data_IF_073917067986
#
_entry.id   IF_073917067986
#
_cell.length_a   1.000
_cell.length_b   1.000
_cell.length_c   1.000
_cell.angle_alpha   90.00
_cell.angle_beta   90.00
_cell.angle_gamma   90.00
#
_symmetry.space_group_name_H-M   'P 1'
#
loop_
_entity.id
_entity.type
_entity.pdbx_description
1 polymer ?
#
# COMPACT_ATOMS: atom_id res chain seq x y z
N UNK A 1 6.40 16.25 36.72
CA UNK A 1 5.03 16.81 35.50
C UNK A 1 5.70 16.44 34.38
N UNK A 2 5.47 14.97 33.69
CA UNK A 2 5.97 15.13 32.29
C UNK A 2 4.37 15.63 31.30
N UNK A 3 4.45 16.70 30.71
CA UNK A 3 3.87 17.15 29.39
C UNK A 3 4.78 16.93 28.27
N UNK A 4 4.06 16.07 27.26
CA UNK A 4 5.21 15.69 26.06
C UNK A 4 4.39 16.97 24.81
N UNK A 5 5.07 18.08 24.54
CA UNK A 5 5.47 18.71 23.32
C UNK A 5 5.71 17.62 21.74
N UNK A 6 4.43 16.86 21.83
CA UNK A 6 5.31 16.19 19.91
C UNK A 6 4.37 16.92 19.19
N UNK A 7 4.96 18.30 18.19
CA UNK A 7 4.05 18.94 17.92
C UNK A 7 3.87 17.96 16.08
N UNK A 8 2.74 18.06 15.57
CA UNK A 8 2.16 18.29 14.40
C UNK A 8 3.27 18.89 13.43
N UNK A 9 3.53 17.45 12.52
CA UNK A 9 4.37 17.64 10.87
C UNK A 9 3.08 17.38 10.28
N UNK A 10 2.06 18.38 9.53
CA UNK A 10 1.05 17.70 8.67
C UNK A 10 1.78 18.47 7.27
N UNK A 11 2.66 17.86 6.98
CA UNK A 11 2.99 18.17 5.66
C UNK A 11 2.60 17.75 4.76
N UNK A 12 1.63 18.40 4.14
CA UNK A 12 0.52 18.72 2.81
C UNK A 12 1.31 19.11 1.82
N UNK A 13 1.53 18.67 0.90
CA UNK A 13 2.46 19.50 -0.63
C UNK A 13 2.94 18.84 -1.63
N UNK A 14 1.97 18.84 -2.63
CA UNK A 14 2.44 19.11 -4.45
C UNK A 14 2.58 17.47 -4.73
N UNK A 15 1.64 16.76 -5.50
CA UNK A 15 1.99 17.08 -7.32
C UNK A 15 2.55 15.90 -7.50
N UNK A 16 3.95 15.32 -7.36
CA UNK A 16 4.41 13.82 -7.10
C UNK A 16 4.10 12.79 -6.69
N UNK A 17 3.63 12.00 -7.28
CA UNK A 17 4.03 10.24 -6.39
C UNK A 17 5.40 10.26 -6.76
N UNK A 18 6.46 10.43 -5.75
CA UNK A 18 7.65 9.94 -5.90
C UNK A 18 7.11 8.40 -5.42
N UNK A 19 7.79 7.82 -6.61
CA UNK A 19 7.85 5.92 -6.15
C UNK A 19 8.55 5.99 -4.62
N UNK A 20 7.86 5.65 -3.87
CA UNK A 20 8.77 5.05 -2.60
C UNK A 20 9.24 3.78 -2.98
N UNK A 21 10.67 3.55 -2.87
CA UNK A 21 11.27 1.66 -2.88
C UNK A 21 10.96 1.59 -1.06
N UNK A 22 10.25 -0.03 -1.45
CA UNK A 22 10.03 -0.65 -0.03
C UNK A 22 10.97 -1.54 0.41
N UNK A 23 11.41 -0.99 1.63
CA UNK A 23 12.67 -1.87 1.91
C UNK A 23 11.73 -3.39 2.31
N UNK A 24 12.54 -4.69 2.43
CA UNK A 24 12.30 -6.08 2.66
C UNK A 24 11.88 -5.80 3.62
N UNK A 25 12.79 -5.16 4.92
CA UNK A 25 12.28 -5.17 6.29
C UNK A 25 10.99 -4.47 6.77
N UNK A 26 10.73 -3.55 5.89
CA UNK A 26 9.52 -2.81 6.00
C UNK A 26 8.28 -3.91 5.31
N UNK A 27 8.43 -4.53 4.19
CA UNK A 27 7.68 -5.50 3.86
C UNK A 27 7.40 -6.45 4.71
N UNK A 28 7.80 -7.05 5.90
CA UNK A 28 8.15 -7.91 6.64
C UNK A 28 6.91 -7.41 7.74
N UNK A 29 6.94 -6.42 8.34
CA UNK A 29 6.02 -6.04 9.18
C UNK A 29 5.28 -5.42 8.38
N UNK A 30 4.47 -5.52 7.52
CA UNK A 30 3.71 -4.98 6.89
C UNK A 30 3.06 -6.35 6.21
N UNK A 31 3.57 -7.57 5.91
CA UNK A 31 3.15 -9.00 5.68
C UNK A 31 2.88 -9.34 7.40
N UNK A 32 3.28 -9.09 8.25
CA UNK A 32 2.80 -9.35 9.51
C UNK A 32 1.34 -9.10 10.17
N UNK A 33 1.38 -7.83 9.79
CA UNK A 33 0.08 -6.87 10.26
C UNK A 33 -1.15 -7.21 9.02
N UNK A 34 -0.87 -7.46 7.65
CA UNK A 34 -1.93 -8.11 6.69
C UNK A 34 -2.25 -9.51 7.12
N UNK A 35 -1.53 -10.39 7.52
CA UNK A 35 -1.99 -11.86 8.01
C UNK A 35 -3.28 -11.52 9.35
N UNK A 36 -2.67 -10.40 10.28
CA UNK A 36 -3.89 -10.49 10.90
C UNK A 36 -5.04 -9.49 11.00
N UNK A 37 -4.86 -9.08 9.81
CA UNK A 37 -5.89 -7.69 9.46
C UNK A 37 -5.65 -7.39 7.61
N UNK A 38 -6.61 -8.04 7.19
CA UNK A 38 -6.45 -7.34 5.77
C UNK A 38 -7.44 -6.20 4.99
N UNK A 39 -7.55 -5.55 6.24
CA UNK A 39 -8.25 -4.51 6.31
C UNK A 39 -7.90 -3.46 7.50
N UNK A 40 -6.67 -2.45 7.71
CA UNK A 40 -6.11 -2.31 8.51
C UNK A 40 -6.98 -0.89 8.77
N UNK A 41 -7.47 -0.38 10.16
CA UNK A 41 -8.48 0.66 10.47
C UNK A 41 -7.16 1.78 9.74
N UNK A 42 -8.08 3.16 10.33
CA UNK A 42 -7.07 4.31 10.47
C UNK A 42 -5.93 4.12 11.67
N UNK A 43 -6.27 3.84 13.13
CA UNK A 43 -5.26 3.85 13.87
C UNK A 43 -4.23 2.95 13.30
N UNK A 44 -4.31 1.74 13.12
CA UNK A 44 -3.57 0.19 12.54
C UNK A 44 -2.64 1.09 11.43
N UNK A 45 -3.31 2.04 10.23
CA UNK A 45 -2.13 2.63 9.37
C UNK A 45 -1.05 3.58 10.00
N UNK A 46 -1.99 4.39 11.06
CA UNK A 46 -0.55 5.08 12.21
C UNK A 46 0.25 4.63 12.75
N UNK A 47 0.03 2.92 13.22
CA UNK A 47 0.98 2.36 14.15
C UNK A 47 1.64 2.31 13.40
N UNK A 48 1.17 0.94 11.94
CA UNK A 48 2.17 0.64 10.83
C UNK A 48 3.37 1.77 10.79
N UNK A 49 2.79 3.00 10.43
CA UNK A 49 3.39 4.45 9.83
C UNK A 49 4.23 4.89 10.54
N UNK A 50 4.30 4.55 12.26
CA UNK A 50 4.95 4.90 13.40
C UNK A 50 6.31 3.87 12.88
N UNK A 51 5.54 2.40 13.09
CA UNK A 51 6.89 1.23 12.70
C UNK A 51 7.91 1.24 11.53
N UNK A 52 7.61 1.51 10.72
CA UNK A 52 7.90 1.49 9.77
C UNK A 52 8.75 2.51 8.65
N UNK A 53 8.06 4.06 9.60
CA UNK A 53 8.40 5.44 8.97
C UNK A 53 7.85 5.41 7.90
N UNK A 54 6.54 4.99 6.77
CA UNK A 54 6.28 5.20 5.91
C UNK A 54 4.59 5.94 6.17
N UNK A 55 4.88 6.59 5.16
CA UNK A 55 3.49 7.53 4.95
C UNK A 55 2.14 6.63 4.92
N UNK A 56 1.30 7.14 5.96
CA UNK A 56 -0.16 5.93 5.99
C UNK A 56 -1.00 5.83 4.61
N UNK A 57 -0.40 7.17 3.29
CA UNK A 57 -1.12 6.46 2.11
C UNK A 57 -0.28 5.67 1.63
N UNK A 58 1.10 5.30 1.41
CA UNK A 58 1.77 4.44 1.08
C UNK A 58 1.28 2.94 1.50
N UNK A 59 1.20 2.82 3.15
CA UNK A 59 0.74 1.73 3.48
C UNK A 59 -0.79 1.32 2.97
N UNK A 60 -1.24 2.46 2.73
CA UNK A 60 -2.81 2.45 2.26
C UNK A 60 -2.67 1.72 0.98
N UNK A 61 -2.03 1.95 0.33
CA UNK A 61 -1.95 1.93 -1.40
C UNK A 61 -1.77 0.31 -1.25
N UNK A 62 -0.52 -0.23 -0.28
CA UNK A 62 0.55 -1.15 -0.50
C UNK A 62 -0.45 -2.51 0.15
N UNK A 63 -1.51 -2.38 0.76
CA UNK A 63 -2.55 -2.84 1.30
C UNK A 63 -4.12 -3.31 0.36
N UNK A 64 -4.19 -2.08 -0.08
CA UNK A 64 -5.04 -2.11 -1.87
C UNK A 64 -4.36 -3.53 -2.88
N UNK A 65 -3.08 -2.90 -2.55
CA UNK A 65 -2.26 -3.52 -3.88
C UNK A 65 -2.31 -5.09 -3.83
N UNK A 66 -1.75 -5.49 -2.33
CA UNK A 66 -1.55 -6.84 -2.11
C UNK A 66 -3.33 -7.76 -1.85
N UNK A 67 -4.30 -7.02 -1.42
CA UNK A 67 -5.31 -7.61 -2.00
C UNK A 67 -6.01 -7.77 -3.29
N UNK A 68 -5.53 -6.50 -4.26
CA UNK A 68 -5.36 -6.88 -5.84
C UNK A 68 -4.47 -8.24 -6.36
N UNK A 69 -3.11 -8.25 -5.50
CA UNK A 69 -2.31 -9.48 -5.70
C UNK A 69 -3.54 -10.66 -5.30
N UNK A 70 -3.78 -10.63 -4.38
CA UNK A 70 -4.77 -11.96 -3.77
C UNK A 70 -5.58 -12.62 -4.77
N UNK A 71 -6.79 -11.14 -5.46
CA UNK A 71 -7.84 -11.61 -6.18
C UNK A 71 -7.12 -12.30 -7.45
N UNK A 72 -6.02 -11.54 -7.85
CA UNK A 72 -5.54 -11.87 -9.63
C UNK A 72 -4.67 -13.30 -8.95
N UNK A 73 -4.66 -13.91 -8.48
CA UNK A 73 -3.87 -15.21 -7.87
C UNK A 73 -5.16 -16.01 -8.00
N UNK A 74 -6.11 -15.80 -6.88
CA UNK A 74 -7.38 -16.56 -7.16
C UNK A 74 -7.91 -17.11 -8.73
N UNK A 75 -8.17 -15.70 -9.46
CA UNK A 75 -8.77 -15.85 -10.65
C UNK A 75 -7.30 -16.04 -11.68
N UNK A 76 -6.58 -16.28 -11.49
CA UNK A 76 -5.53 -16.91 -12.34
C UNK A 76 -5.13 -18.38 -11.88
N UNK A 77 -5.40 -18.82 -11.00
CA UNK A 77 -5.85 -20.55 -10.75
C UNK A 77 -6.94 -21.21 -11.65
N UNK A 78 -8.16 -20.32 -11.97
CA UNK A 78 -9.30 -20.96 -13.02
C UNK A 78 -9.15 -20.54 -14.46
N UNK A 79 -8.28 -19.60 -14.38
CA UNK A 79 -8.28 -18.95 -15.75
C UNK A 79 -6.62 -19.43 -16.31
N UNK A 80 -5.69 -20.57 -16.40
CA UNK A 80 -5.15 -20.95 -16.82
C UNK A 80 -5.19 -21.67 -18.40
N UNK A 81 -6.30 -22.22 -18.43
CA UNK A 81 -6.55 -22.08 -20.19
C UNK A 81 -7.07 -20.66 -20.66
N UNK A 82 -7.20 -20.46 -21.69
CA UNK A 82 -7.94 -19.43 -22.33
C UNK A 82 -7.29 -17.90 -22.50
N UNK A 83 -6.18 -17.98 -23.42
CA UNK A 83 -6.36 -16.42 -23.95
C UNK A 83 -4.88 -15.49 -22.84
N UNK A 84 -3.70 -15.45 -23.65
CA UNK A 84 -2.88 -14.40 -23.51
C UNK A 84 -3.74 -13.32 -24.06
N UNK A 85 -3.77 -12.05 -23.41
CA UNK A 85 -4.29 -11.06 -23.52
C UNK A 85 -4.11 -10.15 -22.33
N UNK A 86 -2.88 -8.88 -22.90
CA UNK A 86 -2.14 -8.41 -22.31
C UNK A 86 -3.37 -6.88 -21.49
N UNK A 87 -3.54 -6.57 -20.42
CA UNK A 87 -4.28 -5.29 -19.69
C UNK A 87 -3.84 -4.58 -20.51
N UNK A 88 -4.57 -3.80 -21.61
CA UNK A 88 -4.65 -2.43 -22.29
C UNK A 88 -4.70 -1.61 -21.30
N UNK A 89 -4.08 -1.41 -20.38
CA UNK A 89 -3.57 0.18 -20.04
C UNK A 89 -2.93 0.91 -20.39
N UNK A 90 -3.38 1.59 -21.49
CA UNK A 90 -2.83 3.10 -21.62
C UNK A 90 -3.38 4.13 -22.96
N UNK A 91 -4.87 3.71 -23.08
CA UNK A 91 -5.70 4.68 -23.61
C UNK A 91 -5.84 6.11 -23.00
N UNK A 92 -4.59 7.06 -22.34
CA UNK A 92 -4.84 8.32 -22.13
C UNK A 92 -3.67 9.04 -22.60
N UNK A 93 -4.66 10.29 -23.84
CA UNK A 93 -3.77 11.09 -24.34
C UNK A 93 -3.17 10.71 -25.55
N UNK A 94 -4.08 11.39 -26.85
CA UNK A 94 -3.38 12.18 -27.72
C UNK A 94 -4.30 12.19 -28.56
N UNK A 95 -4.67 13.79 -28.90
CA UNK A 95 -5.28 14.49 -29.89
C UNK A 95 -6.01 13.98 -30.96
#
# INVERSE_FOLDING_TARGET
TCAADIDSDESNCSGETRRTSISNEQLRILQEYYQRNNRPSKQTRTQISRETGLDARIILVWFQNQRAKERQQVESSTKRADFHTPPMTCYRALE
#
